data_IF_923840264970
#
_entry.id   IF_923840264970
#
_cell.length_a   1.000
_cell.length_b   1.000
_cell.length_c   1.000
_cell.angle_alpha   90.00
_cell.angle_beta   90.00
_cell.angle_gamma   90.00
#
_symmetry.space_group_name_H-M   'P 1'
#
loop_
_entity.id
_entity.type
_entity.pdbx_description
1 polymer ?
#
# COMPACT_ATOMS: atom_id res chain seq x y z
N UNK A 1 9.82 14.08 16.70
CA UNK A 1 10.66 13.65 17.49
C UNK A 1 12.36 13.33 16.43
N UNK A 2 12.28 12.92 15.13
CA UNK A 2 13.65 12.18 14.66
C UNK A 2 14.54 13.12 14.93
N UNK A 3 14.05 14.79 14.75
CA UNK A 3 15.01 15.78 14.45
C UNK A 3 15.85 15.81 16.34
N UNK A 4 14.96 15.86 17.43
CA UNK A 4 15.47 15.68 18.83
C UNK A 4 16.66 14.34 18.96
N UNK A 5 16.41 13.34 18.43
CA UNK A 5 17.41 11.68 18.41
C UNK A 5 18.56 11.77 17.83
N UNK A 6 18.38 12.44 16.80
CA UNK A 6 19.38 12.91 16.12
C UNK A 6 20.41 14.06 15.89
N UNK A 7 19.65 15.50 17.03
CA UNK A 7 20.59 16.15 16.94
C UNK A 7 20.95 17.20 15.87
N UNK A 8 19.81 17.49 14.74
CA UNK A 8 19.78 18.21 13.38
C UNK A 8 18.84 18.86 13.24
N UNK A 9 18.94 20.09 12.30
CA UNK A 9 18.09 21.18 11.85
C UNK A 9 16.61 20.47 11.09
N UNK A 10 15.34 20.54 11.54
CA UNK A 10 14.22 19.82 11.07
C UNK A 10 14.55 19.51 9.53
N UNK A 11 15.12 20.49 8.52
CA UNK A 11 14.85 20.29 6.92
C UNK A 11 16.21 19.00 7.03
N UNK A 12 16.83 18.69 7.85
CA UNK A 12 18.03 17.68 7.35
C UNK A 12 17.61 16.56 7.88
N UNK A 13 16.65 16.32 9.16
CA UNK A 13 15.22 15.28 9.41
C UNK A 13 14.62 15.03 8.98
N UNK A 14 14.06 15.79 8.17
CA UNK A 14 13.13 15.86 7.14
C UNK A 14 13.54 14.68 5.98
N UNK A 15 14.87 15.31 5.23
CA UNK A 15 15.34 14.95 4.33
C UNK A 15 16.12 13.26 4.72
N UNK A 16 16.18 13.12 5.53
CA UNK A 16 16.54 11.45 6.01
C UNK A 16 15.85 10.58 5.84
N UNK A 17 14.69 11.03 6.94
CA UNK A 17 13.30 10.33 6.86
C UNK A 17 13.15 9.99 5.73
N UNK A 18 12.86 10.79 4.36
CA UNK A 18 12.06 10.49 3.29
C UNK A 18 13.03 10.16 2.34
N UNK A 19 14.44 9.82 2.91
CA UNK A 19 15.38 9.25 1.35
C UNK A 19 15.46 7.36 2.47
N UNK A 20 15.12 7.20 3.51
CA UNK A 20 14.92 5.76 4.23
C UNK A 20 13.37 5.64 3.67
N UNK A 21 12.57 6.39 3.41
CA UNK A 21 11.04 5.99 3.39
C UNK A 21 11.51 5.73 1.84
N UNK A 22 12.01 6.10 0.85
CA UNK A 22 12.67 5.55 -0.47
C UNK A 22 13.05 4.43 -0.43
N UNK A 23 14.06 4.69 0.19
CA UNK A 23 15.37 2.83 0.35
C UNK A 23 13.78 1.87 0.56
N UNK A 24 13.18 2.11 1.71
CA UNK A 24 11.88 1.09 2.00
C UNK A 24 10.63 0.85 0.47
N UNK A 25 10.18 1.85 -0.12
CA UNK A 25 9.45 1.58 -1.03
C UNK A 25 10.49 0.77 -2.05
N UNK A 26 11.80 1.22 -2.50
CA UNK A 26 12.81 0.83 -3.98
C UNK A 26 12.55 -1.04 -3.18
N UNK A 27 12.89 -1.38 -1.59
CA UNK A 27 12.94 -2.69 -1.75
C UNK A 27 11.61 -3.69 -1.64
N UNK A 28 10.52 -2.81 -1.54
CA UNK A 28 9.10 -3.24 -1.75
C UNK A 28 8.90 -3.41 -3.19
N UNK A 29 9.09 -2.88 -4.13
CA UNK A 29 8.78 -2.97 -5.48
C UNK A 29 8.64 -4.24 -5.91
N UNK A 30 9.90 -5.15 -5.86
CA UNK A 30 10.24 -6.13 -6.12
C UNK A 30 9.20 -7.47 -4.86
N UNK A 31 8.79 -7.12 -4.91
CA UNK A 31 7.36 -8.24 -3.28
C UNK A 31 6.18 -8.37 -4.73
N UNK A 32 6.45 -9.97 -4.87
CA UNK A 32 5.44 -10.93 -5.82
C UNK A 32 4.36 -11.67 -5.06
N UNK A 33 3.07 -11.36 -4.95
CA UNK A 33 1.88 -12.00 -3.99
C UNK A 33 1.52 -13.24 -4.59
N UNK A 34 1.53 -14.42 -4.16
CA UNK A 34 1.02 -15.98 -4.89
C UNK A 34 -0.40 -16.20 -4.04
N UNK A 35 -0.65 -17.23 -4.22
CA UNK A 35 -1.70 -18.29 -3.75
C UNK A 35 -2.97 -17.65 -3.34
N UNK A 36 -4.01 -16.73 -2.41
CA UNK A 36 -4.97 -16.32 -1.74
C UNK A 36 -4.37 -14.82 -1.83
N UNK A 37 -4.88 -13.45 -2.28
CA UNK A 37 -4.97 -12.56 -2.15
C UNK A 37 -5.91 -11.44 -2.51
N UNK A 38 -6.23 -11.03 -1.46
CA UNK A 38 -7.54 -9.80 -0.98
C UNK A 38 -7.11 -8.46 -1.40
N UNK A 39 -7.93 -8.03 -2.21
CA UNK A 39 -7.48 -6.65 -2.62
C UNK A 39 -8.66 -5.92 -2.60
N UNK A 40 -8.47 -4.82 -2.58
CA UNK A 40 -9.21 -3.30 -2.22
C UNK A 40 -8.71 -2.20 -3.07
N UNK A 41 -9.44 -1.35 -3.66
CA UNK A 41 -9.83 -0.06 -3.78
C UNK A 41 -9.44 1.52 -2.30
N UNK A 42 -8.73 1.67 -3.09
CA UNK A 42 -7.93 2.88 -1.81
C UNK A 42 -7.55 4.12 -2.08
N UNK A 43 -7.96 5.41 -1.06
CA UNK A 43 -7.39 6.66 -1.58
C UNK A 43 -6.68 6.92 -0.72
N UNK A 44 -5.88 7.66 -0.54
CA UNK A 44 -4.55 8.53 0.15
C UNK A 44 -5.01 9.86 0.12
N UNK A 45 -5.50 11.18 1.19
CA UNK A 45 -5.50 12.08 1.53
C UNK A 45 -7.16 12.59 1.43
N UNK A 46 -7.47 13.28 1.58
CA UNK A 46 -9.22 13.65 1.89
C UNK A 46 -9.65 15.20 0.89
N UNK A 47 -10.74 14.88 1.10
CA UNK A 47 -11.89 16.28 0.29
C UNK A 47 -10.73 17.65 1.05
N UNK A 48 -11.09 18.25 -0.32
CA UNK A 48 -10.57 19.73 -0.18
C UNK A 48 -11.94 20.12 0.31
N UNK A 49 -11.68 21.46 1.45
CA UNK A 49 -12.70 22.16 1.08
C UNK A 49 -13.21 23.14 0.16
N UNK A 50 -14.34 23.01 -0.76
CA UNK A 50 -15.26 23.70 -2.06
C UNK A 50 -14.37 22.88 -2.91
N UNK A 51 -13.57 22.11 -2.68
CA UNK A 51 -13.39 20.60 -4.09
C UNK A 51 -14.09 20.11 -4.37
N UNK A 52 -14.40 19.00 -5.35
CA UNK A 52 -14.93 17.98 -5.31
C UNK A 52 -15.25 16.65 -4.59
N UNK A 53 -16.64 16.78 -3.95
CA UNK A 53 -16.54 15.51 -3.17
C UNK A 53 -16.27 14.20 -3.92
N UNK A 54 -16.34 12.88 -3.05
CA UNK A 54 -15.96 11.91 -3.86
C UNK A 54 -14.68 11.42 -4.18
N UNK A 55 -14.57 10.39 -5.38
CA UNK A 55 -13.54 9.45 -5.78
C UNK A 55 -12.71 10.42 -6.70
N UNK A 56 -13.43 11.32 -7.10
CA UNK A 56 -12.92 12.55 -7.92
C UNK A 56 -12.53 13.63 -7.44
N UNK A 57 -12.32 13.70 -6.16
CA UNK A 57 -11.17 14.87 -5.64
C UNK A 57 -10.12 14.94 -5.78
N UNK A 58 -9.44 15.84 -5.89
CA UNK A 58 -8.09 16.45 -6.81
C UNK A 58 -6.94 15.44 -5.65
N UNK A 59 -7.11 16.44 -4.54
CA UNK A 59 -6.18 15.87 -3.29
C UNK A 59 -6.31 14.40 -3.10
N UNK A 60 -6.84 13.38 -3.82
CA UNK A 60 -7.05 11.37 -3.42
C UNK A 60 -6.39 11.06 -4.29
N UNK A 61 -5.38 10.04 -3.55
CA UNK A 61 -4.38 9.74 -4.56
C UNK A 61 -4.91 7.95 -4.47
N UNK A 62 -5.16 7.66 -5.39
CA UNK A 62 -5.86 6.50 -5.43
C UNK A 62 -4.40 5.36 -6.01
N UNK A 63 -5.00 4.43 -5.02
CA UNK A 63 -3.91 2.84 -4.49
C UNK A 63 -4.88 1.67 -4.79
N UNK A 64 -3.69 0.80 -5.03
CA UNK A 64 -4.33 -0.51 -4.53
C UNK A 64 -3.93 -1.36 -3.64
N UNK A 65 -4.49 -1.69 -2.26
CA UNK A 65 -4.29 -2.35 -1.11
C UNK A 65 -4.78 -3.84 -1.73
N UNK A 66 -3.74 -4.42 -1.66
CA UNK A 66 -3.50 -6.20 -1.94
C UNK A 66 -2.61 -6.90 -0.33
N UNK A 67 -3.22 -7.78 0.10
CA UNK A 67 -2.78 -8.94 1.24
C UNK A 67 -2.99 -10.26 1.07
N UNK A 68 -2.00 -10.76 0.99
CA UNK A 68 -1.87 -12.40 0.64
C UNK A 68 -2.15 -13.14 2.29
N UNK A 69 -2.38 -14.04 2.29
CA UNK A 69 -2.90 -15.07 3.31
C UNK A 69 -2.39 -16.16 2.82
N UNK A 70 -1.89 -17.20 4.22
CA UNK A 70 -1.41 -18.52 4.36
C UNK A 70 -3.03 -18.93 3.90
N UNK A 71 -2.72 -20.52 3.96
CA UNK A 71 -3.60 -21.72 3.90
C UNK A 71 -4.48 -21.90 5.55
N UNK A 72 -3.97 -21.39 6.30
CA UNK A 72 -4.60 -21.19 7.30
C UNK A 72 -5.60 -19.70 7.98
N UNK A 73 -5.48 -18.66 6.23
CA UNK A 73 -6.24 -17.71 6.77
C UNK A 73 -5.33 -16.60 7.00
N UNK A 74 -3.85 -16.18 7.68
CA UNK A 74 -3.48 -15.24 8.08
C UNK A 74 -2.76 -14.63 6.99
N UNK A 75 -2.27 -13.13 7.34
CA UNK A 75 -2.08 -12.25 6.50
C UNK A 75 -0.44 -12.86 6.32
N UNK A 76 0.04 -12.81 4.98
CA UNK A 76 1.90 -12.95 5.47
C UNK A 76 2.31 -11.38 4.29
N UNK A 77 2.24 -11.30 3.57
CA UNK A 77 2.42 -9.96 3.19
C UNK A 77 1.43 -9.36 2.18
N UNK A 78 2.01 -7.56 2.31
CA UNK A 78 0.84 -7.18 1.73
C UNK A 78 1.52 -6.02 0.63
N UNK A 79 1.06 -5.74 0.03
CA UNK A 79 1.48 -4.89 -1.19
C UNK A 79 0.28 -3.58 -1.35
N UNK A 80 0.83 -2.28 -1.42
CA UNK A 80 0.21 -0.77 -1.53
C UNK A 80 1.13 -0.30 -2.46
N UNK A 81 0.39 -0.28 -3.85
CA UNK A 81 0.43 0.23 -5.14
C UNK A 81 -0.16 1.55 -5.46
N UNK A 82 0.52 3.26 -5.79
CA UNK A 82 -0.38 4.09 -6.08
C UNK A 82 -0.75 3.81 -7.70
N UNK A 83 -1.40 3.94 -8.05
CA UNK A 83 -2.23 3.86 -9.51
C UNK A 83 -2.72 4.51 -9.84
N UNK A 84 -2.70 5.71 -11.22
CA UNK A 84 -3.25 6.44 -11.77
C UNK A 84 -4.61 6.91 -12.16
N UNK A 85 -5.33 5.63 -12.05
CA UNK A 85 -7.28 5.35 -12.26
C UNK A 85 -7.54 4.00 -11.54
N UNK A 86 -8.44 3.68 -11.25
CA UNK A 86 -9.01 2.50 -11.26
C UNK A 86 -9.53 2.04 -12.85
N UNK A 87 -8.67 2.08 -13.55
CA UNK A 87 -9.04 1.21 -14.98
C UNK A 87 -8.79 -0.26 -15.22
N UNK A 88 -9.18 -0.55 -16.33
CA UNK A 88 -9.00 -2.03 -16.37
C UNK A 88 -7.28 -2.14 -16.79
N UNK A 89 -6.70 -1.00 -17.38
CA UNK A 89 -5.41 -1.14 -18.02
C UNK A 89 -4.37 -0.68 -16.61
N UNK A 90 -4.75 0.26 -15.86
CA UNK A 90 -3.83 0.29 -14.77
C UNK A 90 -4.05 -1.02 -13.93
N UNK A 91 -5.14 -1.29 -13.61
CA UNK A 91 -5.10 -2.83 -12.65
C UNK A 91 -4.59 -3.60 -13.38
N UNK A 92 -4.28 -3.87 -14.93
CA UNK A 92 -3.73 -5.03 -14.98
C UNK A 92 -2.15 -4.96 -15.47
N UNK A 93 -1.69 -3.82 -15.69
CA UNK A 93 -0.46 -3.64 -15.70
C UNK A 93 0.23 -4.09 -13.77
N UNK A 94 -0.55 -2.97 -13.18
CA UNK A 94 -0.47 -3.32 -11.62
C UNK A 94 -0.63 -5.15 -11.15
N UNK A 95 -1.39 -5.76 -11.44
CA UNK A 95 -1.51 -7.54 -11.45
C UNK A 95 -0.45 -8.13 -12.11
N UNK A 96 0.25 -7.58 -13.62
CA UNK A 96 1.49 -8.21 -14.10
C UNK A 96 2.58 -8.24 -12.99
N UNK A 97 2.66 -6.70 -12.34
CA UNK A 97 3.96 -6.23 -11.62
C UNK A 97 3.86 -7.48 -10.17
N UNK A 98 2.74 -7.64 -9.53
CA UNK A 98 2.69 -8.10 -8.31
C UNK A 98 2.16 -8.67 -8.19
N UNK A 99 1.46 -9.35 -9.04
CA UNK A 99 0.67 -11.22 -8.97
C UNK A 99 1.47 -11.83 -9.46
N UNK A 100 1.50 -13.30 -8.89
CA UNK A 100 2.20 -14.60 -9.50
C UNK A 100 0.78 -15.19 -10.89
N UNK A 101 1.39 -15.67 -11.50
CA UNK A 101 -0.02 -16.18 -12.58
C UNK A 101 -0.58 -17.38 -11.36
N UNK A 102 -2.25 -17.55 -11.55
CA UNK A 102 -2.67 -17.87 -10.85
C UNK A 102 -2.76 -17.97 -9.58
N UNK A 103 -2.40 -16.45 -9.07
CA UNK A 103 -2.85 -16.25 -8.02
C UNK A 103 -4.23 -16.03 -7.39
N UNK A 104 -5.60 -16.46 -7.20
CA UNK A 104 -7.04 -16.01 -6.46
C UNK A 104 -6.84 -14.77 -6.02
N UNK A 105 -7.07 -14.16 -6.84
CA UNK A 105 -7.69 -12.47 -6.25
C UNK A 105 -9.21 -12.62 -6.04
N UNK A 106 -9.26 -12.20 -4.69
CA UNK A 106 -10.39 -11.89 -4.02
C UNK A 106 -10.73 -10.15 -3.90
N UNK A 107 -11.75 -9.93 -4.84
CA UNK A 107 -12.18 -8.37 -4.36
C UNK A 107 -13.82 -8.07 -4.09
N UNK A 108 -14.25 -6.83 -4.01
CA UNK A 108 -15.26 -6.65 -3.79
C UNK A 108 -15.86 -6.29 -4.74
N UNK A 109 -15.40 -6.78 -5.91
CA UNK A 109 -16.48 -6.49 -7.63
C UNK A 109 -16.19 -5.19 -8.13
N UNK A 110 -15.32 -4.14 -7.89
CA UNK A 110 -15.31 -2.92 -8.60
C UNK A 110 -14.98 -3.89 -10.11
N UNK A 111 -15.37 -2.93 -11.24
CA UNK A 111 -15.28 -4.02 -12.32
C UNK A 111 -14.22 -3.56 -12.94
N UNK A 112 -13.03 -3.18 -12.69
CA UNK A 112 -11.55 -2.70 -12.97
C UNK A 112 -10.75 -4.17 -12.69
N UNK A 113 -11.05 -4.66 -11.17
CA UNK A 113 -10.43 -5.94 -10.96
C UNK A 113 -10.62 -6.85 -11.85
N UNK A 114 -11.62 -6.93 -12.50
CA UNK A 114 -11.26 -7.75 -13.77
C UNK A 114 -10.37 -8.23 -14.51
N UNK A 115 -9.71 -7.19 -15.08
CA UNK A 115 -8.05 -7.25 -15.16
C UNK A 115 -7.05 -8.00 -15.10
N UNK A 116 -7.23 -8.90 -13.56
CA UNK A 116 -6.54 -9.75 -13.14
C UNK A 116 -6.37 -10.63 -13.91
N UNK A 117 -7.69 -11.20 -14.29
CA UNK A 117 -7.38 -12.57 -15.21
C UNK A 117 -6.76 -12.23 -16.27
N UNK A 118 -6.12 -11.11 -17.14
CA UNK A 118 -5.42 -10.72 -18.36
C UNK A 118 -3.79 -11.28 -17.78
N UNK A 119 -3.81 -10.83 -16.33
CA UNK A 119 -2.52 -11.26 -15.51
C UNK A 119 -2.04 -12.68 -15.49
N UNK A 120 -3.08 -13.33 -16.17
CA UNK A 120 -3.26 -15.07 -15.76
C UNK A 120 -3.47 -15.48 -13.87
N UNK A 121 -4.32 -14.88 -13.28
CA UNK A 121 -4.95 -14.64 -11.96
C UNK A 121 -6.36 -15.20 -12.18
N UNK A 122 -7.00 -16.07 -11.45
CA UNK A 122 -8.26 -16.40 -10.89
C UNK A 122 -8.81 -15.30 -10.13
N UNK A 123 -9.85 -14.61 -10.58
CA UNK A 123 -10.66 -13.79 -9.86
C UNK A 123 -11.84 -14.06 -8.86
N UNK A 124 -11.80 -13.90 -8.10
CA UNK A 124 -13.04 -14.35 -7.37
C UNK A 124 -13.95 -13.29 -6.56
N UNK A 125 -15.11 -12.34 -7.37
CA UNK A 125 -15.64 -11.78 -7.21
C UNK A 125 -16.60 -11.69 -5.73
N UNK A 126 -16.71 -10.97 -5.16
CA UNK A 126 -17.53 -10.90 -3.23
C UNK A 126 -18.45 -9.82 -3.50
N UNK A 127 -19.81 -9.58 -4.20
CA UNK A 127 -20.50 -8.51 -4.06
C UNK A 127 -20.98 -8.35 -2.59
N UNK A 128 -20.40 -7.04 -2.20
CA UNK A 128 -21.16 -7.06 -0.84
C UNK A 128 -22.55 -6.52 -1.17
N UNK A 129 -23.73 -7.47 -0.07
CA UNK A 129 -24.95 -7.14 -0.31
C UNK A 129 -25.38 -5.74 0.20
N UNK A 130 -26.69 -5.20 -0.60
CA UNK A 130 -27.07 -3.80 0.39
C UNK A 130 -26.65 -3.87 1.82
N UNK A 131 -27.21 -4.90 2.65
CA UNK A 131 -27.18 -4.59 4.34
C UNK A 131 -25.85 -4.91 4.67
N UNK A 132 -24.81 -5.48 3.89
CA UNK A 132 -23.42 -5.85 4.86
C UNK A 132 -22.32 -4.45 4.53
N UNK A 133 -21.87 -4.39 5.30
CA UNK A 133 -20.59 -3.41 5.02
C UNK A 133 -19.42 -4.37 4.57
N UNK A 134 -18.69 -3.86 3.43
CA UNK A 134 -17.37 -4.81 3.22
C UNK A 134 -16.21 -5.74 4.74
N UNK A 135 -15.96 -4.44 5.37
CA UNK A 135 -15.53 -4.75 6.53
C UNK A 135 -15.95 -5.81 7.23
N UNK A 136 -16.99 -6.46 7.06
CA UNK A 136 -17.55 -7.45 7.59
C UNK A 136 -17.50 -8.39 7.19
N UNK A 137 -17.12 -8.84 5.96
CA UNK A 137 -17.35 -10.13 5.21
C UNK A 137 -15.92 -10.58 5.91
N UNK A 138 -15.60 -11.82 6.11
CA UNK A 138 -14.54 -12.43 6.48
C UNK A 138 -13.13 -12.80 5.45
N UNK A 139 -14.06 -12.64 4.28
CA UNK A 139 -13.01 -12.81 3.17
C UNK A 139 -12.32 -10.90 2.76
N UNK A 140 -12.61 -10.16 3.19
CA UNK A 140 -11.94 -8.93 3.30
C UNK A 140 -11.06 -8.62 4.47
N UNK A 141 -11.16 -9.25 5.76
CA UNK A 141 -10.71 -9.18 6.85
C UNK A 141 -9.56 -8.47 6.50
N UNK A 142 -8.37 -8.87 6.48
CA UNK A 142 -7.30 -8.41 6.47
C UNK A 142 -6.89 -6.92 5.72
N UNK A 143 -7.23 -7.41 4.11
CA UNK A 143 -6.94 -5.91 3.69
C UNK A 143 -7.59 -4.70 4.51
N UNK A 144 -8.76 -4.78 4.66
CA UNK A 144 -9.48 -4.00 5.53
C UNK A 144 -8.76 -3.49 6.91
N UNK A 145 -8.59 -4.47 7.15
CA UNK A 145 -7.49 -4.40 8.83
C UNK A 145 -6.11 -3.75 8.78
N UNK A 146 -5.72 -3.82 7.48
CA UNK A 146 -4.23 -3.52 7.17
C UNK A 146 -4.67 -1.69 6.81
N UNK A 147 -5.72 -1.73 5.87
CA UNK A 147 -6.24 -0.34 5.38
C UNK A 147 -6.42 0.44 6.56
N UNK A 148 -7.32 -0.16 7.35
CA UNK A 148 -7.62 0.57 9.12
C UNK A 148 -6.31 0.87 9.78
N UNK A 149 -5.55 0.55 9.70
CA UNK A 149 -4.05 0.30 10.68
C UNK A 149 -3.54 1.75 10.04
N UNK A 150 -3.45 1.43 8.27
CA UNK A 150 -2.78 2.97 8.01
C UNK A 150 -2.93 4.01 7.95
N UNK A 151 -4.84 4.17 8.03
CA UNK A 151 -5.23 5.62 7.91
C UNK A 151 -5.34 5.91 8.89
N UNK A 152 -5.02 4.83 10.35
CA UNK A 152 -4.82 5.55 11.54
C UNK A 152 -3.26 5.91 11.83
N UNK A 153 -2.36 5.29 11.21
CA UNK A 153 -0.89 6.07 11.26
C UNK A 153 -0.73 7.16 10.46
N UNK A 154 -1.46 7.44 9.42
CA UNK A 154 -1.40 8.76 8.57
C UNK A 154 -2.22 9.49 9.72
N UNK A 155 -3.50 9.59 9.90
CA UNK A 155 -4.53 10.31 11.00
C UNK A 155 -3.50 10.96 12.35
N UNK A 156 -2.55 9.98 13.11
CA UNK A 156 -1.94 9.62 14.10
C UNK A 156 -0.80 10.11 14.41
N UNK A 157 -0.10 10.42 13.37
CA UNK A 157 1.46 10.22 13.30
C UNK A 157 1.77 11.17 12.74
N UNK A 158 1.09 11.10 10.98
CA UNK A 158 1.93 12.31 9.57
C UNK A 158 1.18 12.86 9.25
N UNK A 159 0.21 13.07 9.81
CA UNK A 159 -1.18 14.11 9.71
C UNK A 159 -1.47 14.30 8.01
N UNK A 160 -1.37 15.63 7.47
CA UNK A 160 -0.94 16.07 6.13
C UNK A 160 0.44 16.21 5.58
N UNK A 161 0.35 15.83 4.50
CA UNK A 161 1.62 16.02 3.81
C UNK A 161 0.95 15.95 1.84
N UNK A 162 2.14 16.14 0.93
CA UNK A 162 1.54 16.07 -0.12
C UNK A 162 1.35 14.74 -0.65
N UNK A 163 0.79 14.43 -0.78
CA UNK A 163 -0.15 13.04 -1.06
C UNK A 163 0.36 12.95 -2.85
N UNK A 164 0.08 13.66 -3.55
CA UNK A 164 0.71 12.99 -4.66
C UNK A 164 2.15 13.31 -4.95
N UNK A 165 2.80 14.30 -4.22
CA UNK A 165 4.42 13.55 -4.38
C UNK A 165 5.11 12.38 -3.43
N UNK A 166 4.49 12.39 -2.25
CA UNK A 166 4.97 11.26 -1.34
C UNK A 166 3.87 10.15 -1.08
N UNK A 167 3.20 10.17 -1.73
CA UNK A 167 1.73 8.63 -1.64
C UNK A 167 3.71 7.23 -1.55
N UNK A 168 3.43 7.42 -2.50
CA UNK A 168 4.54 6.32 -2.48
C UNK A 168 5.75 5.66 -1.06
N UNK A 169 5.89 6.57 -1.21
CA UNK A 169 6.96 6.94 0.24
C UNK A 169 6.35 6.19 1.66
N UNK A 170 4.96 6.88 2.15
CA UNK A 170 3.77 6.49 3.40
C UNK A 170 3.80 4.80 2.50
N UNK A 171 3.56 4.96 1.41
CA UNK A 171 2.67 3.17 1.14
C UNK A 171 3.53 2.39 1.43
N UNK A 172 4.97 2.52 0.73
CA UNK A 172 5.97 2.03 0.65
C UNK A 172 6.62 1.69 1.92
N UNK A 173 6.68 2.45 3.00
CA UNK A 173 7.02 2.40 4.91
C UNK A 173 5.98 1.42 5.22
N UNK A 174 4.38 1.68 4.90
CA UNK A 174 3.60 0.84 5.81
C UNK A 174 3.57 -0.45 5.15
N UNK A 175 4.02 -0.68 4.29
CA UNK A 175 4.31 -2.01 3.69
C UNK A 175 5.65 -2.82 3.72
N UNK A 176 6.86 -1.83 3.92
CA UNK A 176 8.15 -2.24 4.16
C UNK A 176 8.07 -2.73 5.70
N UNK A 177 7.39 -2.42 6.73
CA UNK A 177 7.31 -2.74 8.29
C UNK A 177 6.31 -3.62 8.65
N UNK A 178 5.29 -3.62 7.46
CA UNK A 178 4.13 -4.82 7.71
C UNK A 178 4.76 -6.14 7.30
N UNK A 179 5.48 -6.35 5.62
CA UNK A 179 6.12 -7.29 5.58
C UNK A 179 7.40 -8.03 6.66
N UNK A 180 7.81 -7.28 7.38
CA UNK A 180 8.69 -7.51 8.13
C UNK A 180 8.17 -7.75 9.62
N UNK A 181 7.33 -7.80 9.70
CA UNK A 181 6.47 -7.64 11.16
C UNK A 181 7.23 -8.78 12.44
N UNK A 182 7.26 -9.59 11.68
CA UNK A 182 7.75 -10.96 12.55
C UNK A 182 9.20 -11.07 12.87
N UNK A 183 9.94 -10.10 11.97
CA UNK A 183 11.53 -10.20 12.25
C UNK A 183 12.25 -8.78 12.60
N UNK A 184 11.43 -8.21 13.72
CA UNK A 184 11.52 -6.71 13.97
C UNK A 184 13.18 -6.62 14.15
N UNK A 185 14.19 -7.50 14.48
CA UNK A 185 15.49 -7.37 15.05
C UNK A 185 16.35 -7.40 13.26
N UNK A 186 15.99 -7.84 12.55
CA UNK A 186 16.69 -7.66 11.48
C UNK A 186 16.01 -6.96 10.60
N UNK A 187 15.06 -6.34 11.24
CA UNK A 187 14.54 -4.83 9.85
C UNK A 187 15.72 -4.09 10.18
N UNK A 188 15.79 -3.24 11.31
CA UNK A 188 16.92 -2.22 11.11
C UNK A 188 17.88 -2.31 10.31
N UNK A 189 19.13 -3.37 10.81
CA UNK A 189 19.82 -3.56 10.30
C UNK A 189 19.82 -4.03 8.27
N UNK A 190 18.86 -4.19 8.06
CA UNK A 190 18.94 -4.80 7.29
C UNK A 190 18.49 -3.16 6.35
N UNK A 191 17.67 -2.32 6.79
CA UNK A 191 17.36 -0.94 6.12
C UNK A 191 18.71 0.02 5.97
N UNK A 192 20.20 -0.47 6.77
CA UNK A 192 20.95 0.44 7.02
C UNK A 192 21.98 -0.54 5.51
N UNK A 193 22.04 -1.91 5.90
CA UNK A 193 22.51 -2.20 4.64
C UNK A 193 21.78 -1.59 3.26
N UNK A 194 20.70 -1.81 2.97
CA UNK A 194 19.86 -1.23 1.84
C UNK A 194 20.30 0.41 1.58
N UNK A 195 20.11 1.24 2.91
CA UNK A 195 21.24 2.65 2.38
C UNK A 195 22.24 2.96 2.21
N UNK A 196 23.03 1.79 2.63
CA UNK A 196 24.69 2.22 2.31
C UNK A 196 24.96 1.65 0.68
N UNK A 197 23.93 0.50 0.52
CA UNK A 197 24.40 0.14 -0.94
C UNK A 197 23.29 1.36 -2.35
N UNK A 198 22.43 2.24 -1.67
CA UNK A 198 21.75 3.24 -2.61
C UNK A 198 22.39 4.14 -3.13
N UNK A 199 22.43 4.84 -4.00
CA UNK A 199 23.36 5.86 -4.96
C UNK A 199 23.19 6.94 -4.33
N UNK A 200 23.87 8.03 -4.27
CA UNK A 200 23.53 9.29 -4.12
C UNK A 200 22.16 9.55 -5.23
N UNK A 201 21.29 10.68 -4.27
CA UNK A 201 20.17 10.80 -4.95
C UNK A 201 20.40 12.35 -4.61
N UNK A 202 20.09 13.19 -5.82
CA UNK A 202 19.68 14.94 -5.59
C UNK A 202 18.27 14.80 -5.93
N UNK A 203 17.94 15.42 -4.76
CA UNK A 203 16.14 16.03 -4.91
C UNK A 203 16.28 17.64 -4.80
#
# INVERSE_FOLDING_TARGET
ELKRHIGVCYRTAWRVKHKLMQVMHEREETTVLSGRVEVDDAYLGGELPGGKAGRGSENKIPFIAAVQTNKSGNPVYAVFSPVKAFTLNDVEAWAKKYLSPLTTVVSDGLSCFTAVEKAGCNHQKEVVGKKRKSTQMECFKWVNTILGNFKNSISGTYHAFDFEKYSHRYLGECQYRFNRRFDLAAMFPRLCTASAKTGKRTE
#
